data_IF_129923497301
#
_entry.id   IF_129923497301
#
_cell.length_a   1.000
_cell.length_b   1.000
_cell.length_c   1.000
_cell.angle_alpha   90.00
_cell.angle_beta   90.00
_cell.angle_gamma   90.00
#
_symmetry.space_group_name_H-M   'P 1'
#
loop_
_entity.id
_entity.type
_entity.pdbx_description
1 polymer ?
#
# COMPACT_ATOMS: atom_id res chain seq x y z
N UNK A 1 -0.82 -6.84 3.09
CA UNK A 1 -1.54 -7.87 2.47
C UNK A 1 -2.48 -8.37 3.09
N UNK A 2 -2.12 -9.06 4.67
CA UNK A 2 -2.53 -10.04 5.43
C UNK A 2 -4.37 -9.31 6.03
N UNK A 3 -3.54 -8.20 6.46
CA UNK A 3 -4.61 -7.02 6.80
C UNK A 3 -5.91 -6.33 5.52
N UNK A 4 -5.47 -6.42 4.52
CA UNK A 4 -5.81 -6.18 3.47
C UNK A 4 -7.05 -7.35 3.03
N UNK A 5 -6.58 -8.76 2.98
CA UNK A 5 -7.07 -9.90 2.90
C UNK A 5 -8.02 -9.96 3.74
N UNK A 6 -8.22 -9.96 5.30
CA UNK A 6 -8.79 -9.86 6.26
C UNK A 6 -10.46 -8.76 5.61
N UNK A 7 -9.88 -7.73 5.41
CA UNK A 7 -10.97 -6.60 5.06
C UNK A 7 -11.58 -7.25 3.76
N UNK A 8 -11.18 -7.70 2.59
CA UNK A 8 -11.82 -8.27 1.64
C UNK A 8 -12.45 -9.65 2.27
N UNK A 9 -12.67 -10.58 3.20
CA UNK A 9 -13.29 -11.74 3.52
C UNK A 9 -14.62 -10.56 4.54
N UNK A 10 -14.32 -9.79 5.38
CA UNK A 10 -15.28 -8.71 5.76
C UNK A 10 -16.15 -8.24 4.83
N UNK A 11 -15.87 -8.14 3.85
CA UNK A 11 -16.74 -6.62 3.10
C UNK A 11 -17.19 -7.98 1.32
N UNK A 12 -16.78 -8.70 1.85
CA UNK A 12 -17.11 -10.26 0.63
C UNK A 12 -18.63 -10.03 0.35
N UNK A 13 -19.66 -9.63 0.83
CA UNK A 13 -21.03 -9.34 0.73
C UNK A 13 -21.53 -8.45 0.06
N UNK A 14 -20.50 -6.98 0.31
CA UNK A 14 -20.60 -5.88 -0.21
C UNK A 14 -20.33 -5.82 -1.73
N UNK A 15 -19.60 -6.59 -2.04
CA UNK A 15 -18.15 -6.78 -3.15
C UNK A 15 -19.50 -7.66 -4.22
N UNK A 16 -20.14 -8.79 -3.28
CA UNK A 16 -20.93 -9.82 -4.16
C UNK A 16 -22.34 -8.61 -4.82
N UNK A 17 -22.80 -7.56 -3.83
CA UNK A 17 -23.96 -7.16 -4.09
C UNK A 17 -23.46 -6.10 -5.56
N UNK A 18 -22.20 -5.18 -5.09
CA UNK A 18 -21.85 -4.43 -6.64
C UNK A 18 -21.65 -5.55 -7.73
N UNK A 19 -20.98 -6.49 -7.57
CA UNK A 19 -20.89 -7.03 -8.59
C UNK A 19 -22.26 -7.65 -9.44
N UNK A 20 -23.22 -7.87 -8.67
CA UNK A 20 -24.44 -8.01 -9.63
C UNK A 20 -25.09 -7.64 -10.06
N UNK A 21 -25.06 -5.69 -9.83
CA UNK A 21 -25.49 -4.40 -9.96
C UNK A 21 -24.95 -4.11 -11.36
N UNK A 22 -23.73 -5.05 -11.65
CA UNK A 22 -23.05 -5.17 -13.16
C UNK A 22 -21.90 -3.92 -12.82
N UNK A 23 -21.40 -3.93 -11.71
CA UNK A 23 -20.32 -2.59 -11.83
C UNK A 23 -19.30 -3.70 -12.04
N UNK A 24 -18.08 -2.95 -12.77
CA UNK A 24 -17.01 -3.67 -13.43
C UNK A 24 -15.85 -4.15 -12.85
N UNK A 25 -15.35 -5.07 -13.04
CA UNK A 25 -14.14 -6.20 -11.87
C UNK A 25 -13.13 -5.31 -11.90
N UNK A 26 -12.76 -4.38 -13.20
CA UNK A 26 -12.01 -3.14 -13.12
C UNK A 26 -11.99 -2.37 -12.25
N UNK A 27 -13.09 -1.64 -11.67
CA UNK A 27 -13.38 -0.80 -10.61
C UNK A 27 -12.77 -1.26 -9.36
N UNK A 28 -13.47 -2.37 -9.48
CA UNK A 28 -13.15 -3.48 -7.96
C UNK A 28 -11.62 -2.99 -7.38
N UNK A 29 -10.94 -3.54 -8.95
CA UNK A 29 -9.21 -4.07 -8.77
C UNK A 29 -8.90 -1.92 -8.38
N UNK A 30 -9.31 -1.46 -9.22
CA UNK A 30 -9.02 -0.12 -9.32
C UNK A 30 -8.88 0.62 -7.74
N UNK A 31 -10.16 -0.04 -6.60
CA UNK A 31 -10.36 0.69 -5.32
C UNK A 31 -9.27 -0.05 -4.15
N UNK A 32 -8.99 -1.06 -4.61
CA UNK A 32 -7.72 -2.20 -3.96
C UNK A 32 -6.50 -1.42 -4.19
N UNK A 33 -6.36 -1.42 -5.27
CA UNK A 33 -4.67 -0.42 -5.89
C UNK A 33 -4.80 0.78 -5.60
N UNK A 34 -5.64 1.35 -5.33
CA UNK A 34 -5.73 2.69 -5.06
C UNK A 34 -5.42 3.06 -3.30
N UNK A 35 -6.38 1.76 -2.33
CA UNK A 35 -6.01 1.62 -1.60
C UNK A 35 -4.56 1.20 -0.49
N UNK A 36 -3.85 0.36 -1.54
CA UNK A 36 -2.78 0.01 -1.80
C UNK A 36 -1.60 1.05 -1.67
N UNK A 37 -1.66 1.91 -2.99
CA UNK A 37 -1.01 3.36 -3.47
C UNK A 37 -0.90 4.30 -1.94
N UNK A 38 -2.41 4.53 -1.59
CA UNK A 38 -2.16 5.22 -0.59
C UNK A 38 -1.73 5.14 0.92
N UNK A 39 -1.64 3.41 1.20
CA UNK A 39 -0.84 3.16 2.23
C UNK A 39 0.29 3.27 1.76
N UNK A 40 1.07 3.08 0.48
CA UNK A 40 2.55 3.12 0.37
C UNK A 40 2.66 4.67 0.31
N UNK A 41 2.06 5.36 0.05
CA UNK A 41 2.36 6.70 0.10
C UNK A 41 2.69 7.57 1.49
N UNK A 42 1.62 7.10 2.26
CA UNK A 42 2.04 7.20 3.61
C UNK A 42 2.93 6.68 4.26
N UNK A 43 3.23 5.44 4.25
CA UNK A 43 3.95 4.64 4.66
C UNK A 43 5.84 5.31 4.11
N UNK A 44 5.91 5.88 3.05
CA UNK A 44 6.87 6.22 2.59
C UNK A 44 7.19 7.52 2.64
N UNK A 45 6.14 8.53 2.59
CA UNK A 45 6.27 9.72 3.17
C UNK A 45 6.80 9.83 4.98
N UNK A 46 6.34 8.71 5.94
CA UNK A 46 6.45 8.85 7.43
C UNK A 46 7.45 8.01 7.13
N UNK A 47 8.36 6.95 6.76
CA UNK A 47 9.53 6.43 6.57
C UNK A 47 10.91 7.60 5.96
N UNK A 48 10.77 8.84 5.26
CA UNK A 48 11.02 9.93 4.89
C UNK A 48 11.45 10.62 5.90
N UNK A 49 10.42 11.31 6.73
CA UNK A 49 10.53 11.26 7.87
C UNK A 49 11.33 11.22 8.74
N UNK A 50 11.44 9.93 8.96
CA UNK A 50 12.22 9.23 10.05
C UNK A 50 13.57 9.16 9.76
N UNK A 51 13.67 8.94 8.24
CA UNK A 51 15.42 8.97 7.27
C UNK A 51 16.23 10.44 7.81
N UNK A 52 14.90 11.51 7.73
CA UNK A 52 15.88 12.67 8.07
C UNK A 52 16.08 12.62 9.63
N UNK A 53 15.32 12.44 10.06
CA UNK A 53 15.76 12.54 12.42
C UNK A 53 16.36 11.79 12.36
N UNK A 54 16.87 10.37 11.62
CA UNK A 54 17.66 9.59 11.91
C UNK A 54 19.30 10.22 11.17
N UNK A 55 18.78 11.00 10.28
CA UNK A 55 20.26 11.84 9.17
C UNK A 55 20.91 12.70 10.30
N UNK A 56 19.77 13.55 11.02
CA UNK A 56 20.36 14.85 11.92
C UNK A 56 21.01 13.94 13.12
N UNK A 57 20.51 13.28 13.93
CA UNK A 57 21.40 12.65 14.86
C UNK A 57 22.37 12.01 14.53
N UNK A 58 22.98 10.96 13.38
CA UNK A 58 23.87 10.72 13.22
C UNK A 58 25.19 11.47 12.78
N UNK A 59 24.51 12.76 12.11
CA UNK A 59 24.85 13.78 12.27
C UNK A 59 25.76 14.39 13.59
N UNK A 60 25.10 14.61 14.73
CA UNK A 60 25.44 15.55 15.78
C UNK A 60 26.53 13.93 16.69
N UNK A 61 26.15 13.23 16.58
CA UNK A 61 26.88 11.79 17.23
C UNK A 61 28.25 11.42 16.37
N UNK A 62 28.63 11.85 15.22
CA UNK A 62 29.72 11.72 14.49
C UNK A 62 30.44 12.50 13.76
N UNK A 63 29.71 13.66 14.70
CA UNK A 63 30.52 15.30 14.08
C UNK A 63 31.84 15.46 14.53
N UNK A 64 32.59 14.42 15.39
CA UNK A 64 33.60 14.41 15.13
C UNK A 64 34.40 13.47 14.73
N UNK A 65 34.07 12.62 13.96
CA UNK A 65 34.39 11.91 12.82
C UNK A 65 34.92 11.97 11.39
N UNK A 66 34.08 13.02 11.36
CA UNK A 66 33.98 13.93 10.04
C UNK A 66 33.23 13.65 8.75
N UNK A 67 32.63 12.62 9.35
CA UNK A 67 31.41 11.68 8.39
C UNK A 67 30.43 12.55 8.70
N UNK A 68 30.24 12.81 7.10
CA UNK A 68 28.29 14.02 7.19
C UNK A 68 27.63 12.90 6.19
N UNK A 69 26.53 12.62 7.21
CA UNK A 69 25.47 11.65 6.17
C UNK A 69 24.53 12.81 5.51
N UNK A 70 24.72 12.78 3.70
CA UNK A 70 23.92 13.91 3.40
C UNK A 70 23.27 13.06 2.46
N UNK A 71 21.60 13.01 2.54
CA UNK A 71 20.35 12.01 1.67
C UNK A 71 20.83 13.08 0.32
N UNK A 72 20.63 12.70 -1.01
CA UNK A 72 20.81 13.93 -2.25
C UNK A 72 19.21 13.73 -2.38
N UNK A 73 18.58 14.21 -3.23
CA UNK A 73 17.05 14.79 -3.62
C UNK A 73 16.77 13.20 -4.17
N UNK A 74 17.96 13.03 -5.19
CA UNK A 74 17.49 11.80 -5.84
C UNK A 74 16.68 10.45 -5.14
N UNK A 75 17.85 10.07 -3.87
CA UNK A 75 17.20 8.90 -3.27
C UNK A 75 15.88 9.67 -2.85
N UNK A 76 15.51 11.15 -2.15
CA UNK A 76 14.17 11.12 -1.49
C UNK A 76 13.29 10.40 -2.64
N UNK A 77 12.84 10.53 -4.07
CA UNK A 77 11.98 10.69 -5.13
C UNK A 77 12.36 8.88 -5.19
N UNK A 78 13.30 8.23 -5.15
CA UNK A 78 13.35 6.95 -5.80
C UNK A 78 12.98 5.99 -4.31
N UNK A 79 13.23 6.36 -3.20
CA UNK A 79 12.32 5.88 -1.82
C UNK A 79 10.80 6.03 -1.63
N UNK A 80 10.33 6.96 -1.84
CA UNK A 80 9.03 7.41 -2.24
C UNK A 80 8.26 6.54 -3.54
N UNK A 81 8.90 6.48 -4.85
CA UNK A 81 8.79 5.49 -6.00
C UNK A 81 8.63 4.53 -5.45
N UNK A 82 9.90 3.38 -5.17
CA UNK A 82 9.91 2.45 -4.64
C UNK A 82 9.00 1.67 -3.47
N UNK A 83 8.98 2.86 -2.58
CA UNK A 83 7.73 2.42 -1.82
C UNK A 83 6.14 2.20 -2.14
N UNK A 84 6.30 2.97 -2.65
CA UNK A 84 4.60 2.93 -4.12
C UNK A 84 4.79 1.69 -4.24
N UNK A 85 5.75 1.49 -5.05
CA UNK A 85 5.75 0.19 -6.16
C UNK A 85 5.69 -1.20 -5.54
N UNK A 86 6.18 -1.41 -4.30
CA UNK A 86 6.40 -2.25 -3.37
C UNK A 86 4.69 -2.30 -2.76
N UNK A 87 4.22 -1.59 -2.51
CA UNK A 87 2.47 -1.34 -1.67
C UNK A 87 1.63 -1.53 -3.35
N UNK A 88 2.09 -1.65 -3.99
CA UNK A 88 1.34 -1.71 -5.35
C UNK A 88 1.20 -3.30 -5.81
N UNK A 89 2.60 -3.99 -5.23
CA UNK A 89 2.71 -5.44 -5.66
C UNK A 89 2.37 -6.41 -4.53
N UNK A 90 2.32 -5.90 -3.35
CA UNK A 90 1.71 -6.18 -2.18
C UNK A 90 0.23 -6.20 -2.13
N UNK A 91 -0.60 -5.03 -2.84
CA UNK A 91 -1.74 -5.28 -3.08
C UNK A 91 -2.39 -5.49 -4.18
N UNK A 92 -1.45 -5.95 -5.05
CA UNK A 92 -2.28 -6.52 -6.78
C UNK A 92 -2.47 -7.84 -5.77
N UNK A 93 -2.19 -8.97 -5.42
CA UNK A 93 -2.62 -10.46 -5.16
C UNK A 93 -4.15 -9.95 -4.45
N UNK A 94 -4.60 -9.62 -3.52
CA UNK A 94 -5.44 -8.99 -2.41
C UNK A 94 -6.59 -8.45 -3.66
N UNK A 95 -6.14 -7.48 -4.46
CA UNK A 95 -7.19 -6.58 -5.79
C UNK A 95 -7.80 -8.34 -6.37
N UNK A 96 -6.65 -9.00 -6.91
CA UNK A 96 -7.19 -9.85 -7.73
C UNK A 96 -8.27 -10.76 -7.32
N UNK A 97 -7.94 -11.46 -5.85
CA UNK A 97 -8.57 -12.51 -5.03
C UNK A 97 -10.01 -12.07 -4.78
N UNK A 98 -10.48 -10.27 -4.44
CA UNK A 98 -11.06 -9.92 -4.66
C UNK A 98 -12.31 -9.74 -6.32
N UNK A 99 -11.71 -9.66 -7.35
CA UNK A 99 -11.89 -9.98 -8.70
C UNK A 99 -12.67 -11.68 -8.51
N UNK A 100 -12.11 -12.53 -7.97
CA UNK A 100 -12.54 -13.73 -8.22
C UNK A 100 -13.65 -13.99 -7.25
N UNK A 101 -14.03 -13.57 -6.45
CA UNK A 101 -15.24 -14.31 -5.77
C UNK A 101 -16.37 -14.01 -6.86
N UNK A 102 -16.88 -14.89 -6.53
CA UNK A 102 -18.07 -15.34 -6.91
C UNK A 102 -19.53 -14.89 -5.67
N UNK A 103 -20.08 -14.00 -6.65
CA UNK A 103 -21.49 -13.38 -6.47
C UNK A 103 -22.28 -14.06 -5.82
N UNK A 104 -22.93 -15.13 -6.62
CA UNK A 104 -23.62 -16.11 -6.43
C UNK A 104 -23.04 -17.07 -4.92
N UNK A 105 -21.90 -17.28 -4.37
CA UNK A 105 -21.41 -17.94 -3.39
C UNK A 105 -21.31 -16.95 -2.10
N UNK A 106 -21.16 -15.46 -2.86
CA UNK A 106 -21.10 -14.46 -1.53
C UNK A 106 -22.77 -14.44 -0.99
N UNK A 107 -23.60 -14.21 -1.81
CA UNK A 107 -25.11 -14.40 -1.42
C UNK A 107 -25.72 -15.65 -0.96
N UNK A 108 -25.11 -16.79 -1.57
CA UNK A 108 -25.59 -18.25 -0.99
C UNK A 108 -25.41 -19.33 0.29
N UNK A 109 -23.78 -18.22 1.24
CA UNK A 109 -23.12 -18.91 2.10
C UNK A 109 -24.13 -18.61 3.07
N UNK A 110 -25.30 -18.44 3.50
CA UNK A 110 -26.27 -18.61 4.21
C UNK A 110 -26.99 -19.97 3.98
#
# INVERSE_FOLDING_TARGET
>A
MNTMMMSIFERTKEIGIIKVLGCRIDNIAGLFLAESAYIGLFGGALGMGLSFIISVLLNQLLASSGLRSIIPAYLVFGAVGFSILVALAAGMYPAIRAMKLSPLAAIRNE
#
